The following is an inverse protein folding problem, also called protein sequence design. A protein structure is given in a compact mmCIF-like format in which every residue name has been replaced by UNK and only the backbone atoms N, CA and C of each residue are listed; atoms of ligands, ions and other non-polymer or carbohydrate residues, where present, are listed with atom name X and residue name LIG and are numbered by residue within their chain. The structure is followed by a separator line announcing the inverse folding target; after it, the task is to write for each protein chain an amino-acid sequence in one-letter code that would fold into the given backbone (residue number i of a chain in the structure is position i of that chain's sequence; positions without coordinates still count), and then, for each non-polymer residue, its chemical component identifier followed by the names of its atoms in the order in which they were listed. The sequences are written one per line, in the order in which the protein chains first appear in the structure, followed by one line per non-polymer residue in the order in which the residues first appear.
data_IF_979166693566
#
_entry.id   IF_979166693566
#
_cell.length_a   1.000
_cell.length_b   1.000
_cell.length_c   1.000
_cell.angle_alpha   90.00
_cell.angle_beta   90.00
_cell.angle_gamma   90.00
#
_symmetry.space_group_name_H-M   'P 1'
#
loop_
_entity.id
_entity.type
_entity.pdbx_description
1 polymer ?
#
# COMPACT_ATOMS: atom_id res chain seq x y z
N UNK A 1 1.35 62.28 29.23
CA UNK A 1 0.38 61.71 27.80
C UNK A 1 -1.30 62.01 28.24
N UNK A 2 -1.61 63.16 27.31
CA UNK A 2 -2.82 63.85 27.56
C UNK A 2 -4.12 62.60 26.52
N UNK A 3 -4.80 62.30 27.98
CA UNK A 3 -6.14 61.33 27.54
C UNK A 3 -7.71 61.98 28.02
N UNK A 4 -7.44 63.08 27.06
CA UNK A 4 -7.99 64.31 26.64
C UNK A 4 -9.32 64.03 26.37
N UNK A 5 -10.69 63.51 26.60
CA UNK A 5 -12.09 63.88 25.77
C UNK A 5 -11.95 63.98 24.30
N UNK A 6 -11.43 64.68 23.47
CA UNK A 6 -11.40 65.45 22.45
C UNK A 6 -10.09 64.77 22.10
N UNK A 7 -8.78 63.59 22.30
CA UNK A 7 -8.36 62.75 21.45
C UNK A 7 -9.10 61.86 21.34
N UNK A 8 -10.23 61.46 22.11
CA UNK A 8 -10.66 59.97 22.31
C UNK A 8 -12.04 60.59 20.95
N UNK A 9 -12.29 61.46 20.62
CA UNK A 9 -13.56 61.74 19.73
C UNK A 9 -12.78 61.96 18.47
N UNK A 10 -11.86 62.40 18.52
CA UNK A 10 -10.92 62.70 16.64
C UNK A 10 -10.46 61.19 16.44
N UNK A 11 -10.02 60.58 17.42
CA UNK A 11 -9.98 58.61 17.19
C UNK A 11 -11.08 58.41 17.17
N UNK A 12 -12.22 58.05 17.49
CA UNK A 12 -13.71 57.98 17.46
C UNK A 12 -14.30 58.41 15.89
N UNK A 13 -13.96 59.36 15.49
CA UNK A 13 -14.54 60.04 14.15
C UNK A 13 -13.35 60.00 12.80
N UNK A 14 -12.33 59.34 12.89
CA UNK A 14 -11.33 58.43 12.36
C UNK A 14 -12.02 57.06 12.10
N UNK A 15 -12.32 56.72 13.00
CA UNK A 15 -12.75 55.37 13.03
C UNK A 15 -14.53 55.01 12.24
N UNK A 16 -14.29 55.98 12.57
CA UNK A 16 -16.39 56.79 11.90
C UNK A 16 -16.31 56.94 10.52
N UNK A 17 -15.02 57.29 9.55
CA UNK A 17 -14.70 57.60 8.33
C UNK A 17 -15.61 56.64 7.32
N UNK A 18 -16.01 57.48 6.49
CA UNK A 18 -16.93 56.48 5.56
C UNK A 18 -15.48 55.13 4.68
N UNK A 19 -14.41 56.08 4.61
CA UNK A 19 -13.60 55.35 3.70
C UNK A 19 -13.30 54.43 4.40
N UNK A 20 -13.28 54.31 5.55
CA UNK A 20 -12.72 52.94 7.34
C UNK A 20 -13.52 51.58 7.12
N UNK A 21 -14.83 52.10 7.29
CA UNK A 21 -16.43 51.26 7.04
C UNK A 21 -16.29 50.67 5.59
N UNK A 22 -15.86 51.50 4.73
CA UNK A 22 -15.71 50.28 2.80
C UNK A 22 -14.44 49.60 3.10
N UNK A 23 -13.41 49.99 3.70
CA UNK A 23 -12.13 49.61 3.83
C UNK A 23 -12.39 48.04 4.33
N UNK A 24 -13.20 48.08 5.82
CA UNK A 24 -13.42 47.20 6.57
C UNK A 24 -14.39 46.05 6.27
N UNK A 25 -15.75 46.64 5.44
CA UNK A 25 -16.31 45.79 4.68
C UNK A 25 -15.86 44.99 3.51
N UNK A 26 -15.38 45.49 2.36
CA UNK A 26 -14.20 44.71 1.43
C UNK A 26 -13.50 43.64 1.97
N UNK A 27 -12.63 44.04 3.05
CA UNK A 27 -11.98 42.84 3.72
C UNK A 27 -12.40 42.03 4.42
N UNK A 28 -13.75 42.08 4.87
CA UNK A 28 -14.56 40.83 5.38
C UNK A 28 -15.09 40.69 4.18
N UNK A 29 -15.72 41.20 3.27
CA UNK A 29 -16.11 40.24 1.71
C UNK A 29 -14.64 39.38 1.33
N UNK A 30 -13.86 39.82 1.20
CA UNK A 30 -12.60 39.49 0.31
C UNK A 30 -12.30 38.04 1.56
N UNK A 31 -12.14 38.25 2.81
CA UNK A 31 -11.98 37.56 3.58
C UNK A 31 -13.11 35.82 3.55
N UNK A 32 -14.27 36.30 3.40
CA UNK A 32 -15.06 35.42 2.82
C UNK A 32 -15.61 34.86 1.76
N UNK A 33 -14.70 35.48 0.96
CA UNK A 33 -14.61 34.81 -0.79
C UNK A 33 -12.90 33.61 -0.51
N UNK A 34 -12.46 34.53 0.50
CA UNK A 34 -11.37 33.27 0.41
C UNK A 34 -11.38 32.54 1.15
N UNK A 35 -12.18 31.94 2.24
CA UNK A 35 -12.90 31.06 3.34
C UNK A 35 -13.54 30.20 2.31
N UNK A 36 -14.37 30.65 1.49
CA UNK A 36 -14.71 30.08 0.41
C UNK A 36 -14.27 29.35 -0.11
N UNK A 37 -13.27 29.69 -1.09
CA UNK A 37 -12.57 29.33 -1.91
C UNK A 37 -11.67 28.35 -1.27
N UNK A 38 -10.63 28.49 -0.23
CA UNK A 38 -10.64 27.25 0.57
C UNK A 38 -11.25 26.00 0.66
N UNK A 39 -12.36 26.08 1.18
CA UNK A 39 -13.78 25.07 1.34
C UNK A 39 -14.00 24.50 0.09
N UNK A 40 -14.40 25.06 -0.77
CA UNK A 40 -14.48 24.72 -1.99
C UNK A 40 -13.34 24.01 -2.65
N UNK A 41 -12.54 24.66 -2.84
CA UNK A 41 -11.35 23.67 -3.12
C UNK A 41 -10.53 22.41 -2.36
N UNK A 42 -10.57 22.56 -1.16
CA UNK A 42 -10.60 21.56 -0.16
C UNK A 42 -11.84 20.49 -0.55
N UNK A 43 -13.00 20.69 -0.68
CA UNK A 43 -13.80 19.69 -0.98
C UNK A 43 -13.58 18.91 -2.56
N UNK A 44 -13.55 19.92 -3.29
CA UNK A 44 -12.73 19.29 -4.38
C UNK A 44 -11.63 18.49 -4.85
N UNK A 45 -10.58 18.77 -3.76
CA UNK A 45 -9.33 17.97 -3.69
C UNK A 45 -9.72 16.31 -3.19
N UNK A 46 -10.64 16.31 -1.90
CA UNK A 46 -11.40 15.47 -1.59
C UNK A 46 -11.92 14.16 -2.40
N UNK A 47 -13.13 15.31 -3.09
CA UNK A 47 -13.80 14.25 -4.10
C UNK A 47 -12.52 13.50 -5.40
N UNK A 48 -11.98 14.63 -5.83
CA UNK A 48 -11.22 14.18 -7.04
C UNK A 48 -10.47 12.57 -6.29
N UNK A 49 -9.70 13.13 -4.98
CA UNK A 49 -9.03 11.58 -4.39
C UNK A 49 -9.66 10.55 -4.37
N UNK A 50 -11.13 10.89 -3.75
CA UNK A 50 -12.07 9.33 -3.15
C UNK A 50 -12.22 8.73 -5.21
N UNK A 51 -12.46 9.83 -5.95
CA UNK A 51 -12.64 9.30 -7.70
C UNK A 51 -11.80 8.82 -7.76
N UNK A 52 -10.10 8.73 -7.71
CA UNK A 52 -9.03 8.31 -8.38
C UNK A 52 -8.89 7.04 -7.51
N UNK A 53 -8.99 7.28 -6.46
CA UNK A 53 -9.16 5.67 -5.31
C UNK A 53 -10.37 4.89 -5.86
N UNK A 54 -11.06 4.90 -5.84
CA UNK A 54 -12.39 3.92 -6.46
C UNK A 54 -11.70 3.50 -7.57
N UNK A 55 -11.69 4.89 -8.88
CA UNK A 55 -10.79 4.02 -10.17
C UNK A 55 -10.23 2.90 -10.04
N UNK A 56 -8.95 3.05 -9.15
CA UNK A 56 -7.82 2.21 -8.60
C UNK A 56 -8.47 0.73 -8.30
N UNK A 57 -9.48 0.77 -7.34
CA UNK A 57 -9.87 -0.28 -7.05
C UNK A 57 -10.52 -1.28 -7.88
N UNK A 58 -11.54 -0.43 -8.71
CA UNK A 58 -12.32 -0.80 -9.48
C UNK A 58 -11.73 -1.27 -10.76
N UNK A 59 -10.37 -1.08 -10.78
CA UNK A 59 -9.51 -2.21 -11.85
C UNK A 59 -8.26 -2.90 -11.02
N UNK A 60 -8.51 -3.00 -9.64
CA UNK A 60 -8.28 -4.74 -9.25
C UNK A 60 -9.30 -6.04 -9.85
N UNK A 61 -8.02 -6.89 -9.61
CA UNK A 61 -9.08 -8.27 -9.78
C UNK A 61 -9.93 -8.50 -8.58
N UNK A 62 -11.08 -9.08 -9.09
CA UNK A 62 -11.32 -10.06 -7.71
C UNK A 62 -10.94 -10.89 -7.64
N UNK A 63 -10.52 -10.86 -5.97
CA UNK A 63 -10.01 -12.12 -5.07
C UNK A 63 -10.73 -13.17 -5.01
N UNK A 64 -11.90 -13.06 -5.49
CA UNK A 64 -12.77 -14.63 -5.35
C UNK A 64 -12.55 -15.17 -6.64
N UNK A 65 -12.69 -14.08 -7.68
CA UNK A 65 -12.04 -15.02 -8.73
C UNK A 65 -10.39 -15.37 -8.92
N UNK A 66 -9.67 -15.09 -8.48
CA UNK A 66 -8.03 -15.55 -8.80
C UNK A 66 -7.60 -16.29 -7.57
N UNK A 67 -6.31 -16.82 -8.50
CA UNK A 67 -5.79 -17.96 -7.80
C UNK A 67 -4.75 -17.52 -6.84
N UNK A 68 -4.89 -17.56 -5.49
CA UNK A 68 -3.37 -17.11 -5.19
C UNK A 68 -2.33 -17.84 -4.76
N UNK A 69 -2.69 -19.42 -4.74
CA UNK A 69 -1.86 -20.55 -4.91
C UNK A 69 -0.62 -20.34 -5.73
N UNK A 70 0.55 -20.43 -5.27
CA UNK A 70 1.65 -20.63 -6.06
C UNK A 70 1.44 -21.60 -7.53
N UNK A 71 1.86 -21.03 -8.75
CA UNK A 71 1.59 -22.30 -10.08
C UNK A 71 3.18 -22.44 -10.20
N UNK A 72 2.85 -23.66 -11.43
CA UNK A 72 4.94 -23.67 -11.71
C UNK A 72 5.04 -24.82 -10.57
N UNK A 73 4.73 -25.88 -10.72
CA UNK A 73 5.26 -26.64 -9.94
C UNK A 73 6.09 -27.69 -10.80
N UNK A 74 6.93 -28.64 -10.13
CA UNK A 74 7.82 -29.69 -10.87
C UNK A 74 7.11 -30.66 -11.03
N UNK A 75 7.01 -31.36 -11.99
CA UNK A 75 6.17 -32.82 -12.56
C UNK A 75 7.25 -33.70 -11.89
N UNK A 76 7.14 -34.75 -11.33
CA UNK A 76 8.07 -36.03 -10.93
C UNK A 76 7.26 -37.10 -11.33
N UNK A 77 7.71 -37.71 -12.27
CA UNK A 77 7.64 -39.28 -12.97
C UNK A 77 7.86 -40.03 -11.89
N UNK A 78 7.15 -41.37 -11.61
CA UNK A 78 6.81 -42.50 -10.86
C UNK A 78 6.99 -43.48 -11.26
N UNK A 79 8.57 -44.04 -10.79
CA UNK A 79 8.11 -45.74 -11.66
C UNK A 79 6.61 -46.50 -10.51
N UNK A 80 6.63 -47.66 -11.26
CA UNK A 80 5.23 -48.28 -10.39
C UNK A 80 6.12 -48.76 -9.45
N UNK A 81 6.93 -48.62 -8.65
CA UNK A 81 7.28 -49.08 -7.29
C UNK A 81 7.59 -48.00 -6.03
N UNK A 82 7.04 -47.07 -7.45
CA UNK A 82 7.54 -45.65 -6.32
C UNK A 82 8.35 -44.66 -6.09
N UNK A 83 9.59 -44.81 -6.51
CA UNK A 83 10.45 -44.51 -6.72
C UNK A 83 10.82 -43.49 -8.14
N UNK A 84 11.35 -41.96 -7.62
CA UNK A 84 11.45 -40.71 -8.76
C UNK A 84 12.03 -41.33 -10.15
N UNK A 85 11.80 -41.28 -11.40
CA UNK A 85 12.09 -41.94 -12.03
C UNK A 85 12.82 -40.39 -12.98
N UNK A 86 12.34 -39.31 -12.75
CA UNK A 86 12.36 -38.58 -13.76
C UNK A 86 11.76 -37.08 -12.68
N UNK A 87 12.41 -35.65 -12.80
CA UNK A 87 11.79 -34.71 -12.41
C UNK A 87 11.60 -33.61 -13.63
N UNK A 88 10.29 -33.20 -13.88
CA UNK A 88 10.28 -32.49 -15.34
C UNK A 88 10.20 -31.13 -14.51
N UNK A 89 11.01 -29.95 -15.08
CA UNK A 89 10.90 -28.60 -14.47
C UNK A 89 11.15 -28.12 -15.65
N UNK A 90 9.45 -27.37 -15.99
CA UNK A 90 9.71 -25.90 -17.21
C UNK A 90 10.40 -25.16 -16.53
N UNK A 91 10.54 -24.15 -17.75
CA UNK A 91 11.59 -22.67 -17.27
C UNK A 91 10.18 -21.88 -15.71
N UNK A 92 10.47 -21.85 -14.83
CA UNK A 92 10.28 -20.77 -13.63
C UNK A 92 9.08 -22.14 -12.85
N UNK A 93 8.88 -23.41 -12.94
CA UNK A 93 8.36 -24.36 -12.40
C UNK A 93 8.95 -25.24 -11.87
N UNK A 94 9.81 -24.70 -10.67
CA UNK A 94 10.70 -25.75 -9.75
C UNK A 94 10.20 -25.82 -8.60
N UNK A 95 9.05 -25.22 -8.35
CA UNK A 95 8.25 -25.43 -6.69
C UNK A 95 8.11 -26.91 -6.75
N UNK A 96 8.35 -27.09 -5.25
CA UNK A 96 7.84 -27.68 -4.35
C UNK A 96 6.80 -27.91 -3.41
N UNK A 97 5.60 -28.28 -3.60
CA UNK A 97 4.66 -27.57 -2.36
C UNK A 97 4.97 -28.67 -1.34
N UNK A 98 4.92 -27.70 0.06
CA UNK A 98 4.68 -28.31 1.11
C UNK A 98 3.57 -28.03 2.27
N UNK A 99 3.37 -28.44 2.58
CA UNK A 99 2.15 -28.16 3.83
C UNK A 99 2.82 -27.25 5.16
N UNK A 100 1.89 -26.40 5.40
CA UNK A 100 2.86 -25.63 6.88
C UNK A 100 3.11 -26.55 7.84
N UNK A 101 2.98 -27.38 8.01
CA UNK A 101 3.36 -28.59 9.21
C UNK A 101 4.84 -29.57 8.61
N UNK A 102 4.99 -29.55 7.75
CA UNK A 102 6.11 -30.06 6.74
C UNK A 102 7.28 -28.80 6.84
N UNK A 103 6.71 -27.70 6.99
CA UNK A 103 8.18 -26.87 7.15
C UNK A 103 8.43 -26.19 8.88
N UNK A 104 9.85 -26.54 9.17
CA UNK A 104 9.92 -26.08 10.76
C UNK A 104 9.59 -25.08 10.66
N UNK A 105 9.25 -25.16 12.68
CA UNK A 105 8.55 -24.07 13.08
C UNK A 105 9.41 -22.92 13.30
N UNK A 106 10.84 -23.32 13.46
CA UNK A 106 11.93 -22.06 13.32
C UNK A 106 12.17 -21.16 12.09
N UNK A 107 12.01 -22.08 11.04
CA UNK A 107 11.61 -21.53 9.75
C UNK A 107 10.45 -20.27 9.55
N UNK A 108 9.38 -20.96 9.78
CA UNK A 108 8.56 -20.48 9.59
C UNK A 108 8.11 -18.60 10.45
N UNK A 109 8.80 -18.72 11.89
CA UNK A 109 8.70 -18.11 12.60
C UNK A 109 10.32 -16.70 12.39
N UNK A 110 10.99 -17.28 11.91
CA UNK A 110 12.40 -16.71 11.04
C UNK A 110 11.59 -15.54 10.57
N UNK A 111 10.55 -16.34 9.12
CA UNK A 111 10.41 -15.34 8.38
C UNK A 111 9.58 -14.81 8.69
N UNK A 112 8.43 -14.54 9.72
CA UNK A 112 7.80 -14.06 9.84
C UNK A 112 8.28 -12.75 10.65
N UNK A 113 9.59 -12.77 11.39
CA UNK A 113 9.89 -12.20 12.22
C UNK A 113 11.19 -10.62 11.46
N UNK A 114 11.46 -11.39 10.25
CA UNK A 114 12.02 -10.71 9.14
C UNK A 114 11.18 -9.73 8.10
N UNK A 115 10.04 -10.33 8.10
CA UNK A 115 9.11 -10.02 6.68
C UNK A 115 8.05 -8.99 7.55
N UNK A 116 7.32 -9.58 8.85
CA UNK A 116 6.45 -9.04 9.14
C UNK A 116 5.84 -9.44 10.30
N UNK A 117 6.62 -8.62 11.22
CA UNK A 117 7.05 -8.74 12.54
C UNK A 117 5.20 -9.29 13.82
N UNK A 118 4.43 -8.49 12.90
CA UNK A 118 3.41 -8.55 13.52
C UNK A 118 2.12 -9.64 12.43
N UNK A 119 2.63 -10.38 12.04
CA UNK A 119 1.91 -11.35 11.30
C UNK A 119 1.07 -11.62 11.67
N UNK A 120 0.63 -12.16 12.75
CA UNK A 120 -0.69 -12.52 13.38
C UNK A 120 -1.33 -10.84 14.34
N UNK A 121 -1.37 -10.00 14.21
CA UNK A 121 -1.94 -9.14 14.64
C UNK A 121 -2.91 -8.21 13.75
N UNK A 122 -2.35 -8.27 12.53
CA UNK A 122 -3.19 -7.07 11.65
C UNK A 122 -3.98 -8.46 10.65
N UNK A 123 -4.59 -7.69 9.90
CA UNK A 123 -6.11 -8.22 8.63
C UNK A 123 -5.51 -7.71 7.50
N UNK A 124 -3.97 -8.27 7.36
CA UNK A 124 -3.82 -7.66 5.80
C UNK A 124 -3.00 -6.50 5.87
N UNK A 125 -2.62 -5.96 6.55
CA UNK A 125 -2.29 -4.43 6.43
C UNK A 125 -1.67 -4.36 7.76
N UNK A 126 -0.29 -4.22 7.82
CA UNK A 126 0.51 -3.56 9.20
C UNK A 126 -0.06 -2.20 9.37
N UNK A 127 -0.73 -1.29 10.06
CA UNK A 127 -0.68 0.19 10.39
C UNK A 127 0.36 0.52 11.10
N UNK A 128 0.92 -0.25 12.32
CA UNK A 128 1.79 0.23 12.57
C UNK A 128 2.80 0.16 12.71
N UNK A 129 3.27 -0.68 11.14
CA UNK A 129 4.55 -0.78 10.43
C UNK A 129 4.77 0.30 9.76
N UNK A 130 3.96 0.53 9.06
CA UNK A 130 3.40 1.84 8.32
C UNK A 130 3.83 3.30 8.93
N UNK A 131 3.38 3.60 9.99
CA UNK A 131 3.64 4.60 10.55
C UNK A 131 5.05 4.67 11.16
N UNK A 132 5.51 3.73 11.32
CA UNK A 132 7.26 3.28 12.01
C UNK A 132 8.37 3.01 10.80
N UNK A 133 7.47 2.98 9.87
CA UNK A 133 8.79 2.95 8.69
C UNK A 133 8.92 4.52 8.38
N UNK A 134 7.23 5.41 8.19
CA UNK A 134 7.58 6.73 7.96
C UNK A 134 7.96 7.89 8.21
N UNK A 135 7.95 6.93 10.08
CA UNK A 135 9.17 8.04 11.01
C UNK A 135 10.46 7.77 10.90
N UNK A 136 10.83 6.62 10.61
CA UNK A 136 12.21 6.32 10.56
C UNK A 136 13.07 6.58 9.13
N UNK A 137 11.97 6.95 8.02
CA UNK A 137 12.03 7.20 6.71
C UNK A 137 12.47 9.08 6.58
N UNK A 138 11.74 9.66 7.52
CA UNK A 138 11.51 11.10 7.65
C UNK A 138 13.10 11.77 8.14
N UNK A 139 13.01 10.84 9.24
CA UNK A 139 14.24 10.43 10.90
C UNK A 139 15.62 10.79 9.42
N UNK A 140 15.70 9.13 9.06
CA UNK A 140 16.83 9.06 8.30
C UNK A 140 16.95 9.78 6.80
N UNK A 141 16.30 9.91 5.84
CA UNK A 141 16.00 10.33 4.86
C UNK A 141 16.60 9.44 3.70
N UNK A 142 16.38 8.05 4.37
CA UNK A 142 16.42 6.93 3.83
C UNK A 142 14.89 6.19 3.79
N UNK A 143 14.64 6.16 2.63
CA UNK A 143 13.11 5.03 2.14
C UNK A 143 13.59 3.60 1.86
N UNK A 144 14.17 3.74 2.89
CA UNK A 144 14.75 1.85 2.49
C UNK A 144 13.92 0.77 3.19
N UNK A 145 12.91 1.58 4.32
CA UNK A 145 12.05 0.30 5.30
C UNK A 145 10.52 -0.17 4.68
N UNK A 146 11.01 -1.42 4.47
CA UNK A 146 9.57 -2.39 3.99
C UNK A 146 8.79 -2.00 5.49
N UNK A 147 7.21 -1.99 5.05
CA UNK A 147 6.30 -2.14 5.75
C UNK A 147 5.39 -3.22 4.86
N UNK A 148 5.55 -3.59 3.97
CA UNK A 148 5.20 -4.71 3.14
C UNK A 148 4.66 -5.92 4.20
N UNK A 149 3.51 -6.40 4.22
CA UNK A 149 3.13 -7.07 5.02
C UNK A 149 3.28 -8.52 4.50
N UNK A 150 3.66 -9.62 4.60
CA UNK A 150 3.76 -11.45 4.30
C UNK A 150 2.58 -11.96 3.04
N UNK A 151 1.23 -11.06 3.65
CA UNK A 151 -0.05 -11.35 2.52
C UNK A 151 0.17 -10.41 1.08
N UNK A 152 0.45 -8.88 1.53
CA UNK A 152 0.98 -7.99 0.43
C UNK A 152 1.92 -8.80 -0.52
N UNK A 153 2.50 -9.29 -0.30
CA UNK A 153 3.80 -10.06 -0.64
C UNK A 153 3.48 -11.00 -1.63
N UNK A 154 2.31 -11.88 -1.38
CA UNK A 154 1.79 -12.98 -1.29
C UNK A 154 0.48 -12.48 -2.61
N UNK A 155 -0.14 -11.83 -2.50
CA UNK A 155 -0.66 -11.20 -3.47
C UNK A 155 -0.18 -10.49 -4.69
N UNK A 156 1.10 -9.82 -4.27
CA UNK A 156 2.20 -9.51 -4.99
C UNK A 156 2.44 -10.37 -6.44
N UNK A 157 3.00 -11.26 -5.75
CA UNK A 157 3.67 -12.15 -6.30
C UNK A 157 3.03 -13.13 -7.18
N UNK A 158 1.93 -13.60 -6.97
CA UNK A 158 0.76 -14.58 -7.44
C UNK A 158 -0.62 -13.97 -7.85
N UNK A 159 -0.87 -12.89 -8.12
CA UNK A 159 -2.00 -11.96 -8.62
C UNK A 159 -1.71 -11.21 -9.62
N UNK A 160 -1.23 -10.25 -8.65
CA UNK A 160 -0.23 -8.86 -10.00
C UNK A 160 1.06 -9.09 -10.14
N UNK A 161 1.40 -10.31 -10.61
CA UNK A 161 2.93 -9.92 -11.14
C UNK A 161 3.19 -10.37 -12.60
N UNK A 162 1.64 -10.74 -13.26
CA UNK A 162 1.60 -10.45 -14.62
C UNK A 162 0.92 -8.99 -15.05
N UNK A 163 0.00 -8.58 -14.58
CA UNK A 163 -0.55 -7.37 -14.38
C UNK A 163 0.85 -6.50 -14.79
N UNK A 164 1.55 -6.83 -13.80
CA UNK A 164 2.43 -5.35 -13.61
C UNK A 164 3.92 -5.82 -14.08
N UNK A 165 3.86 -6.41 -14.97
CA UNK A 165 4.83 -7.23 -14.95
C UNK A 165 5.88 -5.89 -15.72
N UNK A 166 5.55 -5.02 -16.89
CA UNK A 166 6.21 -4.05 -17.50
C UNK A 166 6.27 -2.69 -16.45
N UNK A 167 5.67 -2.64 -15.43
CA UNK A 167 5.67 -1.59 -14.62
C UNK A 167 7.04 -0.86 -14.62
N UNK A 168 8.45 -1.89 -14.18
CA UNK A 168 9.82 -1.10 -15.02
C UNK A 168 10.58 -0.72 -16.17
N UNK A 169 9.16 -0.55 -17.00
CA UNK A 169 9.84 -0.74 -18.74
C UNK A 169 11.09 0.56 -18.67
N UNK A 170 11.73 0.42 -19.64
CA UNK A 170 12.66 1.94 -19.42
C UNK A 170 12.16 2.28 -20.96
N UNK A 171 11.20 2.13 -21.46
CA UNK A 171 10.33 3.09 -22.41
C UNK A 171 9.49 4.23 -21.55
N UNK A 172 8.65 3.87 -20.27
CA UNK A 172 8.16 4.93 -19.61
C UNK A 172 8.86 5.82 -18.76
N UNK A 173 8.33 7.01 -18.80
CA UNK A 173 8.48 8.14 -18.07
C UNK A 173 8.58 7.98 -16.36
N UNK A 174 9.68 8.58 -15.39
CA UNK A 174 9.42 8.46 -14.74
C UNK A 174 8.09 8.39 -13.58
N UNK A 175 7.44 9.81 -14.11
CA UNK A 175 6.46 9.87 -13.50
C UNK A 175 5.45 8.85 -13.51
N UNK A 176 5.24 8.09 -14.49
CA UNK A 176 4.31 6.85 -14.74
C UNK A 176 4.24 6.05 -14.38
N UNK A 177 6.10 5.46 -14.05
CA UNK A 177 6.68 4.77 -12.76
C UNK A 177 6.07 4.83 -11.69
N UNK A 178 6.19 5.81 -11.75
CA UNK A 178 5.69 5.90 -9.98
C UNK A 178 4.27 5.92 -9.79
N UNK A 179 3.46 6.84 -10.26
CA UNK A 179 1.92 6.40 -10.76
C UNK A 179 1.57 4.80 -10.81
N UNK A 180 2.30 4.20 -11.57
CA UNK A 180 1.77 2.40 -11.41
C UNK A 180 2.45 1.91 -10.31
N UNK A 181 3.42 2.06 -9.51
CA UNK A 181 3.81 2.17 -8.36
C UNK A 181 2.90 2.15 -7.00
N UNK A 182 2.66 3.62 -7.33
CA UNK A 182 1.81 3.86 -6.03
C UNK A 182 -0.08 3.25 -6.61
N UNK A 183 -0.43 2.90 -7.62
CA UNK A 183 -1.89 2.35 -7.95
C UNK A 183 -1.27 0.74 -7.86
N UNK A 184 -0.21 0.03 -8.23
CA UNK A 184 0.05 -1.30 -7.51
C UNK A 184 0.28 -1.45 -6.55
N UNK A 185 0.54 -0.79 -5.48
CA UNK A 185 0.63 -0.50 -3.87
C UNK A 185 -0.56 -0.31 -3.06
N UNK A 186 -1.92 0.44 -3.78
CA UNK A 186 -3.10 0.59 -3.31
C UNK A 186 -3.86 -0.31 -3.55
N UNK A 187 -3.99 -1.35 -4.59
CA UNK A 187 -4.61 -2.46 -5.29
C UNK A 187 -3.86 -4.04 -4.37
N UNK A 188 -2.40 -4.38 -4.35
CA UNK A 188 -1.74 -4.79 -3.63
C UNK A 188 -3.07 -4.86 -2.10
N UNK A 189 -3.12 -3.70 -1.10
CA UNK A 189 -3.44 -3.36 0.38
C UNK A 189 -4.51 -3.94 0.38
N UNK A 190 -5.51 -3.57 -0.91
CA UNK A 190 -7.12 -3.84 -1.05
C UNK A 190 -7.07 -5.30 -0.50
N UNK A 191 -6.23 -5.39 -1.76
CA UNK A 191 -6.58 -7.03 -1.96
C UNK A 191 -6.11 -8.28 -0.64
N UNK A 192 -5.09 -7.70 -0.31
CA UNK A 192 -4.12 -8.42 1.12
C UNK A 192 -5.53 -8.31 1.88
N UNK A 193 -6.60 -6.73 2.24
CA UNK A 193 -7.59 -7.07 3.06
C UNK A 193 -8.53 -8.19 2.61
N UNK A 194 -8.79 -7.80 1.24
CA UNK A 194 -10.10 -8.88 1.10
C UNK A 194 -9.36 -10.41 0.84
N UNK A 195 -8.57 -10.96 0.51
CA UNK A 195 -7.92 -12.34 1.16
C UNK A 195 -7.72 -12.72 2.21
N UNK A 196 -7.28 -11.50 3.46
CA UNK A 196 -7.49 -11.98 4.96
C UNK A 196 -9.05 -12.50 5.64
N UNK A 197 -9.67 -11.46 4.96
CA UNK A 197 -11.45 -11.59 5.20
C UNK A 197 -11.57 -13.12 4.23
N UNK A 198 -11.68 -13.30 3.46
CA UNK A 198 -12.22 -14.74 2.66
C UNK A 198 -11.36 -15.64 3.36
N UNK A 199 -10.31 -15.48 3.48
CA UNK A 199 -9.22 -17.19 4.16
C UNK A 199 -9.40 -17.04 5.39
N UNK A 200 -9.28 -16.07 6.12
CA UNK A 200 -9.39 -15.67 7.93
C UNK A 200 -8.41 -17.30 8.18
N UNK A 201 -7.27 -17.33 8.15
CA UNK A 201 -6.30 -18.61 8.26
C UNK A 201 -5.04 -17.68 7.77
N UNK A 202 -4.02 -17.89 8.82
CA UNK A 202 -2.95 -17.02 8.88
C UNK A 202 -1.73 -18.36 8.27
N UNK A 203 -2.09 -19.49 9.11
CA UNK A 203 -1.28 -20.50 8.51
C UNK A 203 -1.70 -20.90 6.81
N UNK A 204 -2.78 -20.87 6.29
CA UNK A 204 -2.92 -20.88 5.02
C UNK A 204 -1.86 -19.65 4.15
N UNK A 205 -2.46 -18.46 4.58
CA UNK A 205 -1.41 -17.72 4.44
C UNK A 205 -0.05 -17.47 4.53
N UNK A 206 0.93 -18.10 5.47
CA UNK A 206 2.13 -18.13 5.33
C UNK A 206 2.29 -19.35 4.88
N UNK A 207 1.71 -20.21 4.49
CA UNK A 207 2.09 -21.48 3.88
C UNK A 207 2.13 -21.11 1.89
N UNK A 208 1.26 -20.63 1.67
CA UNK A 208 1.07 -20.09 0.58
C UNK A 208 1.77 -19.29 0.31
N UNK A 209 2.98 -18.25 1.10
CA UNK A 209 4.25 -17.58 1.06
C UNK A 209 4.92 -18.23 0.97
N UNK A 210 5.47 -19.09 2.01
CA UNK A 210 6.31 -19.77 2.03
C UNK A 210 6.70 -20.59 0.85
N UNK A 211 5.34 -21.48 -0.04
CA UNK A 211 5.66 -22.16 -1.46
C UNK A 211 5.68 -20.80 -2.58
N UNK A 212 5.39 -19.97 -2.39
CA UNK A 212 5.58 -18.81 -3.40
C UNK A 212 6.94 -17.96 -3.58
N UNK A 213 7.39 -18.16 -2.32
CA UNK A 213 8.48 -17.11 -2.19
C UNK A 213 10.05 -17.36 -3.60
N UNK A 214 10.82 -16.28 -4.10
CA UNK A 214 11.85 -16.41 -4.68
C UNK A 214 12.88 -16.07 -4.09
N UNK A 215 14.03 -17.22 -3.73
CA UNK A 215 15.26 -17.90 -3.11
C UNK A 215 16.07 -17.27 -3.73
N UNK A 216 15.78 -16.94 -5.15
CA UNK A 216 17.25 -16.20 -5.85
C UNK A 216 17.27 -17.40 -6.95
N UNK A 217 18.57 -17.97 -7.63
CA UNK A 217 19.10 -18.96 -8.31
C UNK A 217 17.84 -20.01 -9.05
N UNK A 218 16.78 -19.28 -9.65
CA UNK A 218 15.84 -20.24 -9.88
C UNK A 218 15.13 -20.59 -8.78
N UNK A 219 15.03 -20.53 -7.34
CA UNK A 219 14.88 -21.47 -6.65
C UNK A 219 13.33 -20.63 -6.04
N UNK A 220 12.16 -21.07 -6.01
CA UNK A 220 10.87 -20.89 -6.10
C UNK A 220 10.32 -21.62 -5.10
N UNK A 221 9.92 -21.21 -3.81
CA UNK A 221 9.25 -21.66 -2.70
C UNK A 221 10.54 -22.16 -1.86
N UNK A 222 10.64 -22.79 -0.69
CA UNK A 222 11.35 -23.56 0.52
C UNK A 222 12.02 -24.29 0.57
N UNK A 223 11.32 -25.55 -0.50
CA UNK A 223 11.29 -26.84 -1.11
C UNK A 223 12.27 -26.90 -2.59
N UNK A 224 12.27 -26.15 -2.72
CA UNK A 224 12.78 -26.50 -4.17
C UNK A 224 14.20 -26.34 -4.47
#
# INVERSE_FOLDING_TARGET
MNYGRTSLRRRAKQLDARGTRIRHKIGVILGKLLLIGIIVGGCATVSFGVGALKGILASAPDISEVDVIPTGYSTKVLAADGSETAKLVAAGSNRQYVTIDQIPENLQHAVVAIEDERFYDHNGIDLKGIVRALVADVRTRDFSQGASTLTQQLIKNNVLSEQWANENDSNISKMEKMERQVQRKIQEQYLAIELEKKVNDKNWILENYLNSINLGSNTLGVQA
#
